data_IF_576370301304
#
_entry.id   IF_576370301304
#
_cell.length_a   1.000
_cell.length_b   1.000
_cell.length_c   1.000
_cell.angle_alpha   90.00
_cell.angle_beta   90.00
_cell.angle_gamma   90.00
#
_symmetry.space_group_name_H-M   'P 1'
#
loop_
_entity.id
_entity.type
_entity.pdbx_description
1 polymer ?
#
# COMPACT_ATOMS: atom_id res chain seq x y z
N UNK A 1 19.14 -1.12 -2.76
CA UNK A 1 18.81 -1.15 -1.16
C UNK A 1 17.58 -1.71 -1.25
N UNK A 2 15.87 -0.98 -1.69
CA UNK A 2 14.69 -1.46 -1.09
C UNK A 2 14.60 -2.89 -1.85
N UNK A 3 15.27 -3.26 -3.13
CA UNK A 3 14.95 -4.65 -3.85
C UNK A 3 15.44 -5.61 -2.87
N UNK A 4 16.33 -5.48 -2.25
CA UNK A 4 16.92 -6.38 -1.00
C UNK A 4 15.52 -7.00 0.01
N UNK A 5 15.27 -5.54 0.29
CA UNK A 5 14.09 -5.61 1.88
C UNK A 5 13.07 -5.52 1.34
N UNK A 6 12.14 -5.44 -0.21
CA UNK A 6 11.16 -5.97 -0.50
C UNK A 6 11.34 -7.46 -1.27
N UNK A 7 12.19 -7.86 -1.37
CA UNK A 7 12.28 -9.48 -1.69
C UNK A 7 12.33 -10.21 -0.47
N UNK A 8 12.95 -9.65 0.85
CA UNK A 8 13.15 -10.64 2.24
C UNK A 8 11.43 -10.52 2.47
N UNK A 9 10.60 -9.16 2.71
CA UNK A 9 9.60 -9.31 3.03
C UNK A 9 8.51 -10.43 2.28
N UNK A 10 8.11 -9.92 0.69
CA UNK A 10 7.68 -10.34 -0.20
C UNK A 10 7.54 -12.30 0.47
N UNK A 11 8.98 -13.01 0.18
CA UNK A 11 9.02 -14.30 0.57
C UNK A 11 8.80 -14.87 1.78
N UNK A 12 9.05 -13.91 2.99
CA UNK A 12 8.62 -13.80 4.31
C UNK A 12 6.88 -13.96 4.37
N UNK A 13 6.56 -13.08 3.75
CA UNK A 13 4.83 -13.00 3.69
C UNK A 13 4.07 -14.16 3.26
N UNK A 14 4.86 -14.60 1.93
CA UNK A 14 4.38 -15.80 1.13
C UNK A 14 4.23 -17.25 1.95
N UNK A 15 5.75 -17.42 2.58
CA UNK A 15 6.11 -18.45 3.27
C UNK A 15 4.74 -18.61 4.61
N UNK A 16 4.34 -17.61 5.09
CA UNK A 16 3.88 -17.16 6.21
C UNK A 16 2.05 -17.61 5.90
N UNK A 17 1.93 -17.53 4.47
CA UNK A 17 0.57 -16.89 3.64
C UNK A 17 0.00 -16.13 4.45
N UNK A 18 0.65 -15.36 4.32
CA UNK A 18 0.06 -14.11 4.82
C UNK A 18 -0.20 -13.25 3.05
N UNK A 19 -1.35 -12.81 2.93
CA UNK A 19 -2.16 -12.27 1.41
C UNK A 19 -1.43 -10.77 1.71
N UNK A 20 -1.02 -10.10 0.79
CA UNK A 20 -0.45 -7.92 0.91
C UNK A 20 0.06 -7.65 -0.26
N UNK A 21 -0.10 -6.83 -0.14
CA UNK A 21 0.45 -6.05 -1.69
C UNK A 21 1.14 -4.69 -1.24
N UNK A 22 1.97 -4.08 -1.47
CA UNK A 22 3.13 -2.82 -1.84
C UNK A 22 1.93 -1.45 -1.94
N UNK A 23 2.30 -1.08 -1.25
CA UNK A 23 1.82 0.13 -1.59
C UNK A 23 2.42 1.69 -1.57
N UNK A 24 2.03 2.82 -1.60
CA UNK A 24 2.61 3.62 -1.14
C UNK A 24 3.50 4.37 -2.31
N UNK A 25 4.67 5.29 -1.71
CA UNK A 25 5.62 5.35 -2.78
C UNK A 25 6.26 4.54 -3.58
N UNK A 26 6.36 2.92 -2.95
CA UNK A 26 7.02 1.96 -3.90
C UNK A 26 6.10 1.40 -5.09
N UNK A 27 4.78 1.60 -4.77
CA UNK A 27 3.78 1.53 -6.06
C UNK A 27 3.85 3.02 -7.07
N UNK A 28 4.06 4.00 -6.74
CA UNK A 28 3.99 4.93 -7.68
C UNK A 28 5.09 4.55 -8.40
N UNK A 29 6.61 4.69 -7.76
CA UNK A 29 7.77 4.43 -8.55
C UNK A 29 7.16 2.87 -10.03
N UNK A 30 6.43 2.19 -9.69
CA UNK A 30 6.14 0.93 -10.39
C UNK A 30 5.27 2.27 -11.89
N UNK A 31 4.20 2.35 -11.19
CA UNK A 31 3.28 3.00 -12.17
C UNK A 31 2.75 4.98 -12.76
N UNK A 32 4.09 5.81 -11.75
CA UNK A 32 3.77 6.79 -12.24
C UNK A 32 5.44 7.69 -12.36
N UNK A 33 5.57 8.18 -11.99
CA UNK A 33 6.96 9.19 -11.64
C UNK A 33 7.85 9.02 -10.72
N UNK A 34 9.45 8.78 -11.55
CA UNK A 34 9.95 8.18 -10.25
C UNK A 34 10.74 9.57 -9.30
N UNK A 35 10.86 9.08 -8.08
CA UNK A 35 10.03 10.27 -6.95
C UNK A 35 11.55 9.35 -6.26
N UNK A 36 11.71 10.29 -4.96
CA UNK A 36 12.38 10.17 -3.73
C UNK A 36 11.21 9.48 -2.58
N UNK A 37 11.11 8.22 -2.17
CA UNK A 37 10.62 7.57 -1.82
C UNK A 37 12.00 7.09 -0.26
N UNK A 38 11.06 7.15 1.06
CA UNK A 38 12.23 6.55 1.90
C UNK A 38 11.53 5.43 3.16
N UNK A 39 10.92 4.61 2.71
CA UNK A 39 9.56 3.71 3.18
C UNK A 39 9.37 2.85 2.27
N UNK A 40 9.07 1.93 2.52
CA UNK A 40 8.33 0.63 1.99
C UNK A 40 6.67 0.11 3.32
N UNK A 41 5.99 0.55 2.23
CA UNK A 41 4.38 0.38 3.28
C UNK A 41 3.74 -0.97 2.39
N UNK A 42 3.46 -1.88 3.45
CA UNK A 42 2.77 -2.90 2.90
C UNK A 42 1.66 -2.95 3.59
N UNK A 43 0.30 -3.04 3.15
CA UNK A 43 -1.04 -3.75 3.16
C UNK A 43 -1.33 -5.48 3.02
N UNK A 44 -1.76 -5.77 4.74
CA UNK A 44 -1.49 -7.27 4.88
C UNK A 44 -3.40 -7.22 4.84
N UNK A 45 -3.56 -8.56 4.37
CA UNK A 45 -5.03 -9.00 4.47
C UNK A 45 -5.37 -9.90 5.58
N UNK A 46 -4.57 -9.42 6.78
CA UNK A 46 -5.34 -10.22 7.64
C UNK A 46 -5.24 -8.90 9.30
N UNK A 47 -6.12 -9.38 9.97
CA UNK A 47 -5.92 -8.21 11.29
C UNK A 47 -5.46 -9.11 12.53
N UNK A 48 -5.09 -7.92 13.22
CA UNK A 48 -4.49 -7.79 14.28
C UNK A 48 -4.50 -8.95 15.16
N UNK A 49 -5.35 -10.02 15.21
CA UNK A 49 -4.85 -11.50 15.93
C UNK A 49 -4.05 -11.82 15.17
N UNK A 50 -3.22 -11.63 14.29
CA UNK A 50 -1.82 -12.40 13.45
C UNK A 50 -0.48 -11.12 13.94
N UNK A 51 -0.51 -10.59 14.83
CA UNK A 51 0.38 -9.63 14.95
C UNK A 51 1.69 -10.58 15.48
N UNK A 52 1.25 -11.60 16.43
CA UNK A 52 2.71 -12.26 16.53
C UNK A 52 3.41 -13.20 15.81
N UNK A 53 2.69 -13.92 14.33
CA UNK A 53 3.09 -13.94 13.70
C UNK A 53 3.80 -12.94 12.88
N UNK A 54 3.81 -12.14 12.53
CA UNK A 54 4.07 -11.01 11.96
C UNK A 54 5.30 -10.32 12.75
N UNK A 55 5.44 -10.29 13.95
CA UNK A 55 6.48 -10.00 14.54
C UNK A 55 7.52 -11.62 14.86
N UNK A 56 7.45 -12.74 14.92
CA UNK A 56 8.31 -13.29 14.53
C UNK A 56 8.90 -13.82 13.02
N UNK A 57 8.36 -13.18 12.21
CA UNK A 57 8.39 -12.96 10.62
C UNK A 57 9.47 -11.55 10.77
N UNK A 58 8.94 -10.73 11.15
CA UNK A 58 9.76 -9.13 11.26
C UNK A 58 11.45 -9.60 11.86
N UNK A 59 11.44 -10.96 12.68
CA UNK A 59 12.72 -10.94 13.70
C UNK A 59 13.75 -11.94 12.78
N UNK A 60 12.59 -12.84 11.72
CA UNK A 60 13.60 -13.26 11.11
C UNK A 60 13.89 -12.95 9.63
N UNK A 61 13.78 -11.60 9.38
CA UNK A 61 14.13 -11.17 8.35
C UNK A 61 15.01 -9.85 8.53
N UNK A 62 15.29 -9.36 10.00
CA UNK A 62 16.05 -8.09 10.77
C UNK A 62 15.60 -7.30 10.35
N UNK A 63 14.20 -7.27 10.73
CA UNK A 63 13.16 -5.62 10.70
C UNK A 63 13.14 -5.59 12.30
N UNK A 64 13.54 -4.67 12.97
CA UNK A 64 13.07 -4.52 14.28
C UNK A 64 11.80 -3.16 14.55
N UNK A 65 10.75 -3.80 15.10
CA UNK A 65 9.84 -2.95 15.57
C UNK A 65 10.44 -1.36 16.18
N UNK A 66 9.56 -1.05 15.59
CA UNK A 66 9.80 1.00 16.54
C UNK A 66 9.48 1.25 17.65
N UNK A 67 8.28 0.67 18.20
CA UNK A 67 7.61 1.13 19.54
C UNK A 67 8.00 0.78 20.24
N UNK A 68 8.22 0.94 21.35
CA UNK A 68 8.29 0.10 22.82
C UNK A 68 7.51 -0.80 23.27
N UNK A 69 5.98 -0.47 23.00
CA UNK A 69 4.57 -1.33 23.52
C UNK A 69 3.59 -1.48 22.09
N UNK A 70 4.84 -2.75 21.54
CA UNK A 70 4.19 -2.78 20.02
C UNK A 70 3.09 -3.17 20.23
N UNK A 71 2.32 -3.65 21.07
CA UNK A 71 0.90 -4.25 20.70
C UNK A 71 -0.23 -3.40 21.27
N UNK A 72 0.07 -2.51 21.88
CA UNK A 72 -0.62 -1.06 22.41
C UNK A 72 -0.34 -0.14 21.16
N UNK A 73 0.58 0.02 20.19
CA UNK A 73 0.84 0.85 19.83
C UNK A 73 -0.35 0.27 18.33
N UNK A 74 0.11 -1.26 18.02
CA UNK A 74 -0.61 -1.73 16.86
C UNK A 74 -2.29 -1.66 17.16
N UNK A 75 -2.56 -1.95 17.80
CA UNK A 75 -3.91 -1.90 18.31
C UNK A 75 -4.96 -0.47 17.97
N UNK A 76 -3.97 0.82 18.53
CA UNK A 76 -4.00 1.96 18.22
C UNK A 76 -4.17 2.43 17.30
N UNK A 77 -3.64 2.07 16.12
CA UNK A 77 -3.41 2.44 14.61
C UNK A 77 -3.51 1.61 13.61
N UNK A 78 -3.04 0.20 13.93
CA UNK A 78 -3.55 -0.62 12.84
C UNK A 78 -2.04 -0.93 12.00
N UNK A 79 -1.50 -0.17 12.49
CA UNK A 79 0.51 -0.36 11.58
C UNK A 79 0.98 -0.63 12.95
N UNK A 80 2.16 -1.57 12.42
CA UNK A 80 3.40 -1.95 12.78
C UNK A 80 4.90 -1.87 12.11
N UNK A 81 5.24 -0.55 12.41
CA UNK A 81 6.19 0.14 12.00
C UNK A 81 7.43 -0.38 12.74
N UNK A 82 8.80 -0.79 11.39
CA UNK A 82 9.65 -1.25 11.78
C UNK A 82 10.92 -0.78 10.36
N UNK A 83 11.86 -1.26 11.14
CA UNK A 83 13.47 -0.62 10.64
C UNK A 83 14.01 -1.94 10.07
N UNK A 84 14.46 -1.39 8.72
CA UNK A 84 15.27 -3.01 8.47
C UNK A 84 17.13 -2.67 8.87
N UNK A 85 17.28 -3.10 9.68
CA UNK A 85 19.03 -3.25 10.54
C UNK A 85 19.99 -3.11 9.28
N UNK A 86 19.72 -3.73 8.10
CA UNK A 86 20.83 -3.93 7.34
C UNK A 86 21.03 -2.61 6.84
N UNK A 87 19.81 -1.75 6.33
CA UNK A 87 19.24 -0.67 5.11
C UNK A 87 18.91 0.17 5.56
N UNK A 88 18.71 0.68 7.03
CA UNK A 88 18.08 1.75 7.42
C UNK A 88 16.93 1.94 7.26
N UNK A 89 15.60 1.13 6.03
CA UNK A 89 14.95 1.29 4.85
C UNK A 89 13.50 1.32 6.28
N UNK A 90 12.92 2.36 6.62
CA UNK A 90 11.71 2.04 7.06
C UNK A 90 10.22 0.96 7.01
N UNK A 91 9.75 0.32 7.10
CA UNK A 91 8.80 -0.82 6.46
C UNK A 91 7.79 -0.53 7.50
N UNK A 92 6.56 -0.42 6.47
CA UNK A 92 4.60 0.20 7.78
C UNK A 92 4.24 -1.29 7.40
N UNK A 93 4.01 -1.97 7.81
CA UNK A 93 2.84 -2.87 7.81
C UNK A 93 1.78 -2.68 8.56
N UNK A 94 0.63 -2.69 7.63
CA UNK A 94 -0.61 -2.03 7.91
C UNK A 94 -1.43 -3.25 7.65
N UNK A 95 -2.05 -3.39 9.11
CA UNK A 95 -3.39 -4.71 9.08
C UNK A 95 -4.37 -4.50 8.50
N UNK A 96 -4.94 -5.07 7.75
CA UNK A 96 -6.45 -4.83 7.26
C UNK A 96 -7.30 -5.58 7.29
N UNK A 97 -8.47 -5.65 7.27
CA UNK A 97 -9.45 -6.75 6.86
C UNK A 97 -10.88 -6.25 6.33
N UNK A 98 -10.84 -5.57 5.95
CA UNK A 98 -12.11 -4.53 5.08
C UNK A 98 -12.76 -5.32 3.99
N UNK A 99 -13.97 -5.35 3.31
CA UNK A 99 -14.07 -5.99 2.08
C UNK A 99 -13.42 -5.23 0.99
N UNK A 100 -12.89 -3.89 0.84
CA UNK A 100 -12.08 -3.18 0.23
C UNK A 100 -10.51 -4.15 -0.35
N UNK A 101 -9.71 -3.86 0.72
CA UNK A 101 -8.61 -4.10 0.87
C UNK A 101 -8.34 -5.75 0.52
N UNK A 102 -9.45 -6.67 0.34
CA UNK A 102 -9.24 -7.97 0.78
C UNK A 102 -9.65 -8.08 -1.29
N UNK A 103 -10.44 -7.23 -1.70
CA UNK A 103 -10.59 -7.30 -3.68
C UNK A 103 -9.34 -6.80 -3.93
N UNK A 104 -8.99 -5.52 -3.11
CA UNK A 104 -7.39 -5.24 -3.43
C UNK A 104 -6.11 -6.10 -3.99
N UNK A 105 -6.26 -6.75 -2.73
CA UNK A 105 -5.06 -7.98 -2.47
C UNK A 105 -5.61 -9.10 -3.88
N UNK A 106 -6.37 -9.71 -4.23
CA UNK A 106 -6.57 -10.37 -5.04
C UNK A 106 -6.39 -9.83 -6.15
N UNK A 107 -6.97 -8.09 -6.54
CA UNK A 107 -6.17 -7.68 -7.63
C UNK A 107 -4.64 -7.34 -7.88
N UNK A 108 -3.95 -7.49 -6.70
CA UNK A 108 -2.26 -7.60 -6.91
C UNK A 108 -1.68 -7.89 -7.94
N UNK A 109 -0.37 -6.94 -8.40
CA UNK A 109 0.32 -7.84 -9.63
C UNK A 109 1.42 -8.10 -9.20
N UNK A 110 1.58 -9.09 -9.32
CA UNK A 110 3.25 -9.89 -9.16
C UNK A 110 4.50 -9.09 -10.10
N UNK A 111 5.31 -8.92 -9.00
CA UNK A 111 6.77 -7.96 -10.10
C UNK A 111 7.65 -8.14 -9.10
N UNK A 112 8.52 -8.93 -10.39
CA UNK A 112 9.90 -9.53 -10.29
C UNK A 112 10.74 -8.87 -9.51
N UNK A 113 11.42 -8.64 -8.15
CA UNK A 113 12.33 -8.08 -7.69
C UNK A 113 13.60 -8.86 -7.53
N UNK A 114 14.65 -9.07 -7.78
CA UNK A 114 15.64 -10.23 -7.87
C UNK A 114 14.93 -10.96 -8.12
N UNK A 115 15.30 -12.19 -7.21
CA UNK A 115 14.66 -13.51 -7.89
C UNK A 115 13.11 -14.48 -6.69
N UNK A 116 12.56 -13.03 -6.09
CA UNK A 116 11.01 -12.76 -5.75
C UNK A 116 10.14 -12.47 -6.41
N UNK A 117 9.01 -12.80 -6.65
CA UNK A 117 7.68 -12.41 -7.05
C UNK A 117 6.74 -11.79 -5.74
N UNK A 118 7.15 -10.32 -5.92
CA UNK A 118 6.48 -9.32 -5.23
C UNK A 118 5.23 -8.78 -5.48
N UNK A 119 4.08 -8.90 -3.92
CA UNK A 119 3.04 -8.37 -4.60
C UNK A 119 2.76 -6.79 -4.77
N UNK A 120 2.30 -6.19 -5.30
CA UNK A 120 2.28 -4.41 -5.68
C UNK A 120 0.50 -4.29 -6.16
N UNK A 121 0.52 -3.36 -5.43
CA UNK A 121 -1.47 -2.82 -5.83
C UNK A 121 -1.47 -2.68 -7.07
N UNK A 122 -2.74 -2.74 -7.41
CA UNK A 122 -2.72 -2.54 -9.09
C UNK A 122 -3.28 -0.92 -8.90
N UNK A 123 -2.76 -0.46 -10.32
CA UNK A 123 -2.93 1.30 -10.80
C UNK A 123 -4.38 1.42 -9.89
N UNK A 124 -5.27 1.02 -10.31
CA UNK A 124 -6.67 1.19 -9.86
C UNK A 124 -6.89 1.57 -8.52
N UNK A 125 -5.87 0.32 -7.84
CA UNK A 125 -5.95 0.35 -6.35
C UNK A 125 -4.80 1.39 -5.41
N UNK A 126 -3.87 1.67 -6.34
CA UNK A 126 -2.80 2.70 -5.96
C UNK A 126 -3.79 4.45 -6.19
N UNK A 127 -4.41 4.50 -7.15
CA UNK A 127 -5.23 5.56 -7.33
C UNK A 127 -6.14 5.79 -5.71
N UNK A 128 -7.01 4.55 -5.61
CA UNK A 128 -7.65 4.59 -4.58
C UNK A 128 -7.20 5.36 -3.43
N UNK A 129 -5.98 4.27 -2.43
CA UNK A 129 -5.38 4.42 -1.65
C UNK A 129 -4.77 6.18 -1.33
N UNK A 130 -4.35 6.49 -2.96
CA UNK A 130 -3.83 8.26 -2.69
C UNK A 130 -4.80 8.96 -2.69
N UNK A 131 -6.21 8.86 -3.34
CA UNK A 131 -6.87 9.70 -3.01
C UNK A 131 -7.64 9.85 -1.47
N UNK A 132 -7.55 8.57 -1.21
CA UNK A 132 -8.07 8.15 0.42
C UNK A 132 -7.16 8.94 1.49
N UNK A 133 -5.93 9.02 1.19
CA UNK A 133 -4.67 10.03 1.92
C UNK A 133 -4.69 11.28 1.74
N UNK A 134 -5.21 11.86 0.48
CA UNK A 134 -5.93 13.31 -0.05
C UNK A 134 -4.53 14.34 0.23
N UNK A 135 -3.35 13.88 0.76
CA UNK A 135 -2.25 15.10 0.88
C UNK A 135 -1.77 15.26 -0.68
N UNK A 136 -1.54 16.89 -0.65
CA UNK A 136 -0.97 17.80 -1.53
C UNK A 136 -0.48 16.68 -2.58
N UNK A 137 0.77 15.91 -2.02
CA UNK A 137 1.57 15.13 -2.59
C UNK A 137 0.63 13.89 -3.46
N UNK A 138 -0.27 12.86 -2.47
CA UNK A 138 -1.14 12.25 -3.05
C UNK A 138 -2.04 12.00 -4.60
N UNK A 139 -2.07 13.79 -4.42
CA UNK A 139 -3.10 14.42 -5.36
C UNK A 139 -2.46 14.47 -6.59
N UNK A 140 -0.86 14.96 -6.51
CA UNK A 140 -0.19 14.59 -7.62
C UNK A 140 0.21 13.41 -8.26
N UNK A 141 0.65 12.68 -7.43
CA UNK A 141 1.11 11.37 -7.64
C UNK A 141 0.30 10.55 -8.45
N UNK A 142 -1.39 10.51 -8.16
CA UNK A 142 -2.11 10.44 -8.58
C UNK A 142 -2.79 10.76 -10.39
N UNK A 143 -2.33 11.93 -10.70
CA UNK A 143 -2.36 12.77 -12.10
C UNK A 143 -1.48 12.16 -12.88
N UNK A 144 -0.52 11.91 -12.02
CA UNK A 144 0.81 11.68 -12.82
C UNK A 144 0.76 9.83 -12.95
N UNK A 145 0.26 9.30 -12.32
CA UNK A 145 -0.53 8.06 -12.58
C UNK A 145 -1.41 7.59 -13.59
N UNK A 146 -2.53 8.50 -13.90
CA UNK A 146 -3.07 8.72 -14.54
C UNK A 146 -3.02 9.13 -15.97
N UNK A 147 -1.82 9.96 -15.85
CA UNK A 147 -1.61 10.21 -17.26
C UNK A 147 -0.37 9.32 -18.19
N UNK A 148 0.32 8.36 -17.21
CA UNK A 148 1.23 7.37 -17.62
C UNK A 148 0.40 6.26 -17.90
N UNK A 149 -0.69 6.11 -17.44
CA UNK A 149 -1.77 4.56 -17.64
C UNK A 149 -3.52 4.59 -18.39
N UNK A 150 -2.81 4.82 -19.56
CA UNK A 150 -4.24 5.04 -20.69
C UNK A 150 -5.11 4.18 -20.59
N UNK A 151 -5.07 3.00 -19.82
CA UNK A 151 -5.88 1.75 -19.69
C UNK A 151 -6.54 2.14 -18.11
N UNK A 152 -7.01 2.27 -17.44
CA UNK A 152 -7.61 2.38 -16.18
C UNK A 152 -9.09 1.74 -15.99
N UNK A 153 -9.50 0.75 -15.45
CA UNK A 153 -10.99 0.62 -15.13
C UNK A 153 -11.47 1.45 -13.97
N UNK A 154 -11.52 2.63 -14.15
CA UNK A 154 -12.49 4.07 -14.35
C UNK A 154 -14.14 3.64 -12.97
N UNK A 155 -14.60 3.02 -13.56
CA UNK A 155 -15.68 2.06 -13.18
C UNK A 155 -15.63 1.69 -11.85
N UNK A 156 -14.36 0.76 -11.43
CA UNK A 156 -13.83 0.36 -10.26
C UNK A 156 -13.31 1.32 -9.21
N UNK A 157 -12.93 2.11 -9.77
CA UNK A 157 -11.96 3.09 -8.93
C UNK A 157 -13.34 4.35 -8.38
N UNK A 158 -14.00 4.57 -9.61
CA UNK A 158 -15.38 5.49 -9.00
C UNK A 158 -16.48 4.90 -7.85
N UNK A 159 -16.74 3.37 -8.14
CA UNK A 159 -17.24 2.48 -6.97
C UNK A 159 -16.91 2.25 -5.98
N UNK A 160 -15.75 2.42 -5.87
CA UNK A 160 -14.67 2.14 -4.68
C UNK A 160 -14.55 4.04 -4.03
N UNK A 161 -14.65 4.78 -4.30
CA UNK A 161 -14.19 5.86 -3.72
C UNK A 161 -16.37 6.81 -3.13
N UNK A 162 -16.72 5.86 -4.48
CA UNK A 162 -18.26 6.40 -3.58
C UNK A 162 -18.68 6.00 -2.56
N UNK A 163 -18.49 4.18 -2.67
CA UNK A 163 -19.05 3.23 -1.10
C UNK A 163 -17.65 4.30 -0.02
N UNK A 164 -16.82 4.96 -0.05
CA UNK A 164 -16.14 5.58 0.68
C UNK A 164 -16.46 6.66 1.05
N UNK A 165 -17.47 7.94 0.30
CA UNK A 165 -18.01 8.88 0.17
C UNK A 165 -18.82 8.83 1.24
N UNK A 166 -20.06 7.00 0.94
CA UNK A 166 -21.09 7.27 1.72
C UNK A 166 -21.21 7.05 2.97
N UNK A 167 -19.76 6.77 3.77
CA UNK A 167 -19.54 6.33 4.90
C UNK A 167 -19.31 7.79 5.68
N UNK A 168 -19.20 8.89 5.03
CA UNK A 168 -19.10 10.61 5.57
C UNK A 168 -19.56 11.19 5.08
N UNK A 169 -20.05 12.35 5.37
CA UNK A 169 -20.58 13.75 4.29
C UNK A 169 -19.71 14.04 4.33
N UNK A 170 -18.70 14.07 5.29
CA UNK A 170 -17.02 15.39 4.91
C UNK A 170 -16.04 14.91 3.95
N UNK A 171 -16.20 13.44 3.06
CA UNK A 171 -15.52 13.08 2.21
C UNK A 171 -16.06 13.71 0.92
N UNK A 172 -14.94 13.90 -0.04
CA UNK A 172 -15.48 13.92 -1.69
C UNK A 172 -14.20 13.31 -2.50
N UNK A 173 -14.38 12.13 -2.24
CA UNK A 173 -13.05 11.25 -2.98
C UNK A 173 -13.37 11.03 -4.14
N UNK A 174 -14.80 10.73 -4.80
CA UNK A 174 -15.39 10.40 -6.07
C UNK A 174 -14.86 11.82 -6.79
N UNK A 175 -15.16 12.84 -5.91
CA UNK A 175 -15.43 14.39 -6.91
C UNK A 175 -14.19 14.47 -7.70
N UNK A 176 -13.00 14.39 -6.25
CA UNK A 176 -11.62 14.95 -6.67
C UNK A 176 -11.66 14.14 -7.83
N UNK A 177 -11.57 12.50 -7.93
CA UNK A 177 -11.13 11.67 -8.91
C UNK A 177 -11.26 12.20 -10.08
N UNK A 178 -12.67 12.51 -10.67
CA UNK A 178 -13.45 12.97 -11.56
C UNK A 178 -12.86 14.51 -11.81
N UNK A 179 -12.35 15.28 -11.30
CA UNK A 179 -11.54 16.44 -11.10
C UNK A 179 -10.19 16.22 -12.20
N UNK A 180 -9.85 15.24 -11.84
CA UNK A 180 -8.21 14.80 -12.00
C UNK A 180 -8.28 13.98 -13.21
N UNK A 181 -9.28 13.03 -13.57
CA UNK A 181 -9.56 12.67 -14.94
C UNK A 181 -9.53 13.56 -16.09
N UNK A 182 -10.56 14.63 -15.69
CA UNK A 182 -11.10 15.80 -16.30
C UNK A 182 -10.35 15.95 -17.17
N UNK A 183 -9.19 16.76 -15.80
CA UNK A 183 -7.74 17.51 -16.61
C UNK A 183 -6.73 16.76 -17.31
N UNK A 184 -6.43 15.38 -16.92
CA UNK A 184 -5.11 14.49 -17.58
C UNK A 184 -5.85 14.30 -18.78
N UNK A 185 -7.29 14.73 -19.27
CA UNK A 185 -7.72 14.07 -20.94
C UNK A 185 -7.70 15.22 -21.91
N UNK A 186 -7.87 16.48 -21.27
CA UNK A 186 -7.74 17.46 -21.63
C UNK A 186 -6.13 18.45 -22.34
#
# INVERSE_FOLDING_TARGET
MFDKTLARIGASLEKAGIPYMIIGGQAVLLYGEPRLTRDIDVTLGVNIDRLETLLALTQQISLKPLPEDVAAFVRQTMVLPALDEETGIRVDFIFSSTPYESQAILRAKKVRILDQDVCYAAVEDLIIHKIFAGRPRDIEDVQMVILKNSVLDAPYVEKWLDTFDAASDENNFLATFRKIMGRART
#
